data_IF_050245051076
#
_entry.id   IF_050245051076
#
_cell.length_a   1.000
_cell.length_b   1.000
_cell.length_c   1.000
_cell.angle_alpha   90.00
_cell.angle_beta   90.00
_cell.angle_gamma   90.00
#
_symmetry.space_group_name_H-M   'P 1'
#
loop_
_entity.id
_entity.type
_entity.pdbx_description
1 polymer ?
#
# COMPACT_ATOMS: atom_id res chain seq x y z
N UNK A 1 -20.32 -14.29 -15.40
CA UNK A 1 -20.37 -14.49 -13.57
C UNK A 1 -21.89 -14.00 -13.83
N UNK A 2 -22.99 -14.41 -12.91
CA UNK A 2 -24.40 -14.42 -12.28
C UNK A 2 -23.66 -12.79 -11.30
N UNK A 3 -24.67 -12.14 -11.51
CA UNK A 3 -24.44 -11.04 -10.35
C UNK A 3 -24.88 -11.30 -8.95
N UNK A 4 -23.90 -11.55 -8.17
CA UNK A 4 -24.42 -11.25 -6.81
C UNK A 4 -24.89 -10.65 -6.10
N UNK A 5 -26.09 -10.73 -5.57
CA UNK A 5 -26.95 -9.68 -5.03
C UNK A 5 -25.74 -8.70 -4.12
N UNK A 6 -24.96 -7.76 -4.31
CA UNK A 6 -24.07 -6.87 -3.43
C UNK A 6 -24.36 -6.04 -2.64
N UNK A 7 -25.55 -6.04 -1.89
CA UNK A 7 -26.11 -5.08 -1.62
C UNK A 7 -26.52 -6.14 -0.35
N UNK A 8 -27.04 -7.35 -0.49
CA UNK A 8 -27.23 -8.51 0.57
C UNK A 8 -25.65 -8.79 1.31
N UNK A 9 -25.06 -8.89 0.27
CA UNK A 9 -24.03 -9.19 0.54
C UNK A 9 -22.98 -8.57 1.73
N UNK A 10 -23.57 -7.00 1.14
CA UNK A 10 -22.99 -5.77 2.15
C UNK A 10 -23.33 -5.97 3.43
N UNK A 11 -25.01 -6.14 3.75
CA UNK A 11 -25.74 -6.26 4.52
C UNK A 11 -25.73 -6.89 5.65
N UNK A 12 -24.78 -8.57 5.05
CA UNK A 12 -24.61 -9.93 5.97
C UNK A 12 -23.14 -9.67 6.17
N UNK A 13 -22.14 -8.95 5.74
CA UNK A 13 -21.45 -8.44 6.11
C UNK A 13 -21.15 -7.21 7.36
N UNK A 14 -21.96 -6.28 7.36
CA UNK A 14 -21.82 -5.44 8.14
C UNK A 14 -22.42 -6.26 9.26
N UNK A 15 -24.12 -7.14 9.54
CA UNK A 15 -24.45 -8.08 10.73
C UNK A 15 -23.24 -8.76 11.11
N UNK A 16 -21.94 -8.94 10.21
CA UNK A 16 -20.99 -10.14 10.61
C UNK A 16 -19.91 -9.14 11.65
N UNK A 17 -19.77 -7.76 11.17
CA UNK A 17 -18.74 -7.05 11.59
C UNK A 17 -19.21 -6.50 13.15
N UNK A 18 -20.65 -5.85 12.91
CA UNK A 18 -21.42 -5.37 14.31
C UNK A 18 -21.21 -6.80 15.15
N UNK A 19 -21.78 -7.95 14.63
CA UNK A 19 -21.96 -9.00 15.58
C UNK A 19 -20.40 -9.18 16.35
N UNK A 20 -19.53 -9.17 15.62
CA UNK A 20 -18.23 -9.79 15.62
C UNK A 20 -17.78 -8.41 16.66
N UNK A 21 -17.89 -7.43 16.66
CA UNK A 21 -17.52 -6.28 17.11
C UNK A 21 -18.21 -6.02 18.31
N UNK A 22 -19.74 -6.32 18.77
CA UNK A 22 -19.98 -6.60 19.90
C UNK A 22 -19.03 -7.79 20.98
N UNK A 23 -19.05 -8.93 20.48
CA UNK A 23 -18.71 -9.83 20.86
C UNK A 23 -17.45 -9.48 21.64
N UNK A 24 -16.44 -9.42 20.20
CA UNK A 24 -15.49 -8.80 21.37
C UNK A 24 -15.19 -7.36 22.24
N UNK A 25 -16.24 -6.33 22.38
CA UNK A 25 -16.76 -5.44 22.99
C UNK A 25 -16.93 -5.98 24.22
N UNK A 26 -17.59 -7.08 24.48
CA UNK A 26 -18.05 -7.74 25.65
C UNK A 26 -16.71 -8.24 26.50
N UNK A 27 -16.03 -9.17 25.69
CA UNK A 27 -14.53 -10.04 25.73
C UNK A 27 -13.44 -8.42 26.32
N UNK A 28 -13.02 -7.49 25.69
CA UNK A 28 -12.82 -6.81 26.25
C UNK A 28 -13.11 -5.82 27.60
N UNK A 29 -14.25 -5.75 27.85
CA UNK A 29 -15.02 -4.84 28.76
C UNK A 29 -14.71 -5.82 29.93
N UNK A 30 -14.90 -7.28 29.50
CA UNK A 30 -15.04 -8.40 30.73
C UNK A 30 -13.73 -8.09 31.46
N UNK A 31 -12.63 -7.83 30.71
CA UNK A 31 -10.84 -7.33 30.89
C UNK A 31 -10.60 -6.28 31.83
N UNK A 32 -11.82 -5.07 31.57
CA UNK A 32 -11.62 -3.96 31.59
C UNK A 32 -11.04 -3.44 33.26
N UNK A 33 -11.43 -4.32 34.47
CA UNK A 33 -11.17 -3.79 35.50
C UNK A 33 -9.61 -4.53 35.81
N UNK A 34 -8.98 -5.14 34.81
CA UNK A 34 -8.07 -5.95 35.31
C UNK A 34 -6.79 -5.32 34.21
N UNK A 35 -7.32 -4.37 33.58
CA UNK A 35 -6.08 -3.62 32.33
C UNK A 35 -6.61 -2.06 32.59
N UNK A 36 -5.13 -1.25 32.25
CA UNK A 36 -5.10 -0.36 32.11
C UNK A 36 -6.08 0.71 31.44
N UNK A 37 -6.67 1.10 31.83
CA UNK A 37 -7.65 2.06 30.56
C UNK A 37 -7.40 2.66 29.85
N UNK A 38 -5.95 3.19 29.34
CA UNK A 38 -5.70 3.24 27.88
C UNK A 38 -5.74 2.11 26.91
N UNK A 39 -4.77 1.35 27.59
CA UNK A 39 -4.90 -0.10 27.30
C UNK A 39 -5.97 -0.83 26.59
N UNK A 40 -6.66 -0.75 27.65
CA UNK A 40 -8.05 -1.27 27.28
C UNK A 40 -8.98 -0.07 25.57
N UNK A 41 -8.67 0.92 25.51
CA UNK A 41 -8.92 1.73 24.93
C UNK A 41 -8.40 1.43 23.27
N UNK A 42 -7.23 1.09 23.41
CA UNK A 42 -5.80 0.52 22.30
C UNK A 42 -6.84 -0.50 22.09
N UNK A 43 -7.00 -1.44 22.63
CA UNK A 43 -7.76 -2.92 22.30
C UNK A 43 -8.91 -2.67 21.60
N UNK A 44 -9.68 -2.20 22.36
CA UNK A 44 -11.04 -1.29 21.41
C UNK A 44 -11.13 -0.93 20.24
N UNK A 45 -10.10 -0.16 20.11
CA UNK A 45 -10.04 0.68 18.72
C UNK A 45 -8.97 -0.48 17.63
N UNK A 46 -8.17 -1.11 18.11
CA UNK A 46 -7.60 -2.11 17.21
C UNK A 46 -8.70 -3.38 17.07
N UNK A 47 -9.56 -3.75 17.18
CA UNK A 47 -10.92 -4.73 17.14
C UNK A 47 -11.68 -3.97 16.59
N UNK A 48 -12.30 -2.68 16.88
CA UNK A 48 -12.78 -2.06 15.92
C UNK A 48 -12.44 -1.78 14.49
N UNK A 49 -11.03 -1.73 14.32
CA UNK A 49 -10.27 -1.80 12.95
C UNK A 49 -10.40 -2.86 12.27
N UNK A 50 -9.93 -3.86 13.10
CA UNK A 50 -10.27 -5.06 11.85
C UNK A 50 -11.61 -5.28 11.61
N UNK A 51 -12.99 -5.58 12.47
CA UNK A 51 -14.06 -5.52 12.31
C UNK A 51 -14.87 -4.57 11.66
N UNK A 52 -14.41 -3.73 11.26
CA UNK A 52 -14.49 -2.40 10.07
C UNK A 52 -13.87 -2.37 8.81
N UNK A 53 -12.89 -3.28 8.82
CA UNK A 53 -11.41 -3.09 7.71
C UNK A 53 -12.18 -3.71 6.26
N UNK A 54 -12.19 -4.54 6.56
CA UNK A 54 -13.97 -5.70 5.43
C UNK A 54 -14.32 -4.39 4.59
N UNK A 55 -14.94 -3.66 5.66
CA UNK A 55 -16.70 -3.55 5.26
C UNK A 55 -16.03 -1.94 3.39
N UNK A 56 -14.29 -1.35 3.84
CA UNK A 56 -13.80 -0.74 3.32
C UNK A 56 -13.42 -1.51 1.86
N UNK A 57 -12.81 -2.60 2.01
CA UNK A 57 -12.54 -3.69 0.57
C UNK A 57 -13.35 -4.30 -0.02
N UNK A 58 -14.49 -4.63 0.54
CA UNK A 58 -15.65 -4.96 -0.27
C UNK A 58 -16.41 -3.57 -0.87
N UNK A 59 -16.47 -2.56 -0.46
CA UNK A 59 -16.71 -1.70 -1.04
C UNK A 59 -16.43 -0.41 -2.02
N UNK A 60 -14.69 -0.54 -2.09
CA UNK A 60 -13.92 -0.42 -2.84
C UNK A 60 -14.16 -0.92 -4.39
N UNK A 61 -14.46 -2.56 -3.83
CA UNK A 61 -14.89 -3.57 -5.51
C UNK A 61 -15.97 -3.40 -5.93
N UNK A 62 -17.08 -2.80 -5.48
CA UNK A 62 -18.51 -3.17 -5.85
C UNK A 62 -19.40 -1.99 -6.31
N UNK A 63 -18.95 -0.73 -5.19
CA UNK A 63 -19.57 0.49 -5.99
C UNK A 63 -21.12 0.52 -5.59
N UNK A 64 -21.59 -0.28 -4.77
CA UNK A 64 -23.42 -0.32 -4.92
C UNK A 64 -23.63 -0.64 -3.60
N UNK A 65 -23.22 0.31 -2.37
CA UNK A 65 -24.37 0.16 -1.44
C UNK A 65 -25.62 0.72 -1.46
N UNK A 66 -26.54 0.14 -0.79
CA UNK A 66 -28.34 1.00 -0.95
C UNK A 66 -27.48 2.14 -0.37
N UNK A 67 -28.23 3.29 -1.00
CA UNK A 67 -28.12 5.05 -1.04
C UNK A 67 -28.92 5.50 -0.03
N UNK A 68 -30.38 4.53 0.30
CA UNK A 68 -30.93 5.24 1.75
C UNK A 68 -30.63 4.69 2.84
N UNK A 69 -30.02 3.88 2.82
CA UNK A 69 -29.90 3.14 4.30
C UNK A 69 -28.42 3.17 4.03
N UNK A 70 -27.06 3.10 3.51
CA UNK A 70 -25.56 2.91 3.48
C UNK A 70 -25.43 3.90 2.66
N UNK A 71 -25.52 4.81 2.68
CA UNK A 71 -24.11 5.46 2.12
C UNK A 71 -23.19 5.92 2.89
N UNK A 72 -21.92 5.48 2.45
CA UNK A 72 -20.66 5.12 2.27
C UNK A 72 -19.73 6.61 2.71
N UNK A 73 -20.58 7.55 1.91
CA UNK A 73 -20.34 9.07 2.39
C UNK A 73 -20.60 9.65 3.24
N UNK A 74 -21.87 9.18 3.94
CA UNK A 74 -22.66 9.66 5.30
C UNK A 74 -21.83 8.77 6.16
N UNK A 75 -21.31 7.40 6.03
CA UNK A 75 -20.78 6.78 7.67
C UNK A 75 -18.80 7.34 7.48
N UNK A 76 -18.80 7.08 5.99
CA UNK A 76 -17.54 7.63 6.81
C UNK A 76 -17.22 9.03 6.91
N UNK A 77 -18.07 9.84 6.43
CA UNK A 77 -18.27 11.59 7.20
C UNK A 77 -18.15 11.22 8.78
N UNK A 78 -19.52 10.63 9.20
CA UNK A 78 -19.89 10.25 10.79
C UNK A 78 -18.66 10.03 11.48
N UNK A 79 -17.60 9.08 11.04
CA UNK A 79 -16.76 8.45 11.77
C UNK A 79 -15.42 9.43 11.40
N UNK A 80 -15.33 10.20 9.99
CA UNK A 80 -13.73 11.34 10.62
C UNK A 80 -14.09 12.70 11.47
N UNK A 81 -15.84 12.82 11.39
CA UNK A 81 -15.68 13.86 12.02
C UNK A 81 -16.23 13.78 14.50
N UNK A 82 -16.88 11.75 14.17
CA UNK A 82 -16.74 11.46 15.71
C UNK A 82 -16.03 11.67 16.63
N UNK A 83 -15.90 12.87 17.24
CA UNK A 83 -14.78 13.17 18.72
C UNK A 83 -15.25 12.00 19.55
N UNK A 84 -16.23 11.31 19.69
CA UNK A 84 -15.87 9.80 20.84
C UNK A 84 -14.76 9.59 20.54
N UNK A 85 -14.24 9.10 19.67
CA UNK A 85 -13.02 8.63 19.00
C UNK A 85 -12.00 8.79 19.28
N UNK A 86 -11.97 10.35 19.17
CA UNK A 86 -10.58 11.08 20.48
C UNK A 86 -10.18 10.24 21.16
N UNK A 87 -9.17 10.39 21.65
CA UNK A 87 -8.60 9.35 22.79
C UNK A 87 -7.43 10.72 23.20
N UNK A 88 -7.36 10.45 25.12
CA UNK A 88 -6.00 10.96 25.70
C UNK A 88 -5.01 10.91 24.92
N UNK A 89 -3.95 12.49 24.92
CA UNK A 89 -3.01 12.42 24.60
C UNK A 89 -1.81 11.27 24.64
N UNK A 90 -2.02 10.91 25.86
CA UNK A 90 -1.03 9.99 25.94
C UNK A 90 -1.05 8.49 25.05
N UNK A 91 -2.25 8.35 24.89
CA UNK A 91 -2.80 6.98 23.75
C UNK A 91 -1.92 7.06 22.25
N UNK A 92 -2.91 8.11 21.80
CA UNK A 92 -2.21 7.83 20.51
C UNK A 92 -0.50 8.61 20.51
N UNK A 93 0.32 9.20 21.58
CA UNK A 93 1.59 9.13 21.96
C UNK A 93 2.32 7.91 21.80
N UNK A 94 1.83 6.47 22.30
CA UNK A 94 2.50 5.08 22.60
C UNK A 94 1.85 4.50 21.47
N UNK A 95 0.63 4.67 20.68
CA UNK A 95 0.06 3.57 19.53
C UNK A 95 0.09 4.53 18.26
N UNK A 96 0.82 3.48 17.61
CA UNK A 96 0.98 3.82 15.77
C UNK A 96 -0.18 3.40 15.35
N UNK A 97 -1.19 3.02 16.10
CA UNK A 97 -2.51 1.88 15.56
C UNK A 97 -3.52 3.14 15.49
N UNK A 98 -3.51 4.04 16.25
CA UNK A 98 -4.42 5.04 16.59
C UNK A 98 -4.11 6.12 15.35
N UNK A 99 -3.23 6.54 14.96
CA UNK A 99 -2.58 7.03 13.99
C UNK A 99 -3.30 6.58 12.13
N UNK A 100 -2.91 5.16 12.88
CA UNK A 100 -3.00 4.37 11.29
C UNK A 100 -4.60 4.31 11.12
N UNK A 101 -5.66 4.44 11.65
CA UNK A 101 -6.95 4.09 12.27
C UNK A 101 -7.51 5.25 11.30
N UNK A 102 -7.20 6.50 12.01
CA UNK A 102 -7.80 7.86 11.75
C UNK A 102 -7.08 8.65 10.34
N UNK A 103 -5.81 8.07 9.99
CA UNK A 103 -5.81 8.04 8.45
C UNK A 103 -6.77 7.39 7.88
N UNK A 104 -6.92 6.19 7.81
CA UNK A 104 -7.30 4.95 7.06
C UNK A 104 -8.85 5.89 6.80
N UNK A 105 -9.15 6.15 8.06
CA UNK A 105 -10.56 6.56 7.57
C UNK A 105 -10.37 8.11 6.85
N UNK A 106 -9.66 8.73 6.93
CA UNK A 106 -9.44 10.15 5.87
C UNK A 106 -9.16 9.93 4.75
N UNK A 107 -8.06 8.78 4.19
CA UNK A 107 -7.94 7.92 2.90
C UNK A 107 -9.45 7.73 2.42
N UNK A 108 -9.78 7.14 3.43
CA UNK A 108 -11.25 6.51 2.88
C UNK A 108 -12.35 7.38 2.36
N UNK A 109 -12.99 8.15 3.46
CA UNK A 109 -13.69 9.19 3.24
C UNK A 109 -13.10 10.07 1.95
N UNK A 110 -11.73 10.71 1.81
CA UNK A 110 -11.71 11.64 0.60
C UNK A 110 -11.44 10.87 -0.67
N UNK A 111 -11.49 9.55 -0.78
CA UNK A 111 -11.09 8.66 -2.07
C UNK A 111 -12.57 8.45 -2.19
N UNK A 112 -13.70 8.67 -1.46
CA UNK A 112 -15.42 8.27 -1.94
C UNK A 112 -15.76 9.49 -2.47
N UNK A 113 -15.71 10.68 -1.93
CA UNK A 113 -15.84 11.84 -1.89
C UNK A 113 -14.97 12.62 -3.26
N UNK A 114 -13.97 11.92 -3.87
CA UNK A 114 -13.41 12.63 -4.49
C UNK A 114 -13.93 11.91 -6.34
N UNK A 115 -14.36 10.31 -5.88
CA UNK A 115 -14.99 9.31 -7.06
C UNK A 115 -15.93 10.39 -8.01
N UNK A 116 -17.10 11.64 -7.24
CA UNK A 116 -18.14 11.88 -7.46
C UNK A 116 -18.05 13.32 -8.16
N UNK A 117 -16.96 14.07 -7.97
CA UNK A 117 -16.67 15.57 -8.45
C UNK A 117 -16.02 15.63 -9.79
N UNK A 118 -16.59 16.36 -10.40
CA UNK A 118 -16.09 17.11 -12.26
C UNK A 118 -14.72 16.97 -11.68
N UNK A 119 -14.11 18.10 -10.55
CA UNK A 119 -12.85 18.34 -10.70
C UNK A 119 -12.23 17.04 -10.00
N UNK A 120 -11.55 16.34 -10.44
CA UNK A 120 -10.36 15.25 -10.37
C UNK A 120 -9.50 15.91 -9.42
N UNK A 121 -9.60 16.14 -8.04
CA UNK A 121 -8.53 16.61 -6.79
C UNK A 121 -7.83 15.51 -5.82
N UNK A 122 -6.74 15.48 -6.13
CA UNK A 122 -6.14 14.15 -5.53
C UNK A 122 -6.89 13.70 -3.79
N UNK A 123 -6.84 12.48 -3.51
CA UNK A 123 -7.63 12.48 -2.13
C UNK A 123 -6.55 12.21 -1.22
N UNK A 124 -5.30 11.97 -1.67
CA UNK A 124 -4.85 12.18 -0.53
C UNK A 124 -4.12 13.69 -0.47
N UNK A 125 -4.25 14.49 -1.02
CA UNK A 125 -4.03 15.71 -0.99
C UNK A 125 -4.84 16.43 -0.13
N UNK A 126 -6.65 15.96 -0.33
CA UNK A 126 -7.54 16.51 0.39
C UNK A 126 -6.99 15.96 1.59
N UNK A 127 -6.61 14.66 1.92
CA UNK A 127 -6.33 14.10 3.39
C UNK A 127 -5.50 14.90 4.15
N UNK A 128 -4.49 15.07 3.25
CA UNK A 128 -3.24 15.86 3.82
C UNK A 128 -3.70 17.29 4.34
N UNK A 129 -4.36 18.23 3.86
CA UNK A 129 -5.02 19.13 4.08
C UNK A 129 -5.93 19.92 5.09
N UNK A 130 -6.65 18.31 5.40
CA UNK A 130 -7.54 18.29 6.52
C UNK A 130 -6.73 18.04 7.78
N UNK A 131 -5.88 17.29 7.30
CA UNK A 131 -4.56 17.03 8.98
C UNK A 131 -4.00 18.21 8.73
N UNK A 132 -3.68 18.98 8.11
CA UNK A 132 -2.77 20.60 8.55
C UNK A 132 -4.12 21.39 9.31
N UNK A 133 -5.49 21.51 8.96
CA UNK A 133 -6.47 22.02 9.35
C UNK A 133 -7.09 21.87 10.61
N UNK A 134 -6.85 20.79 10.95
CA UNK A 134 -7.65 19.88 11.97
C UNK A 134 -7.17 19.77 13.03
N UNK A 135 -5.74 19.16 13.04
CA UNK A 135 -5.03 18.44 14.30
C UNK A 135 -3.77 19.66 13.91
N UNK A 136 -3.34 19.62 15.82
CA UNK A 136 -2.01 20.44 15.87
C UNK A 136 -1.05 19.60 16.72
N UNK A 137 0.13 20.39 16.84
CA UNK A 137 1.26 19.31 17.55
C UNK A 137 1.72 18.25 16.76
N UNK A 138 2.13 17.08 17.56
CA UNK A 138 2.79 15.87 17.12
C UNK A 138 1.23 15.02 16.52
N UNK A 139 0.49 14.95 17.23
CA UNK A 139 -0.62 14.44 16.53
C UNK A 139 -0.47 14.34 14.98
N UNK A 140 -0.70 16.09 14.59
CA UNK A 140 -0.72 16.69 12.93
C UNK A 140 0.21 16.05 12.39
N UNK A 141 1.88 16.00 12.96
CA UNK A 141 2.73 15.63 12.50
C UNK A 141 2.86 13.85 12.18
N UNK A 142 2.55 13.50 13.26
CA UNK A 142 2.32 11.56 13.31
C UNK A 142 1.45 11.22 11.65
N UNK A 143 0.03 11.96 12.05
CA UNK A 143 -0.88 11.89 10.74
C UNK A 143 -0.88 12.16 9.35
N UNK A 144 0.40 13.57 9.77
CA UNK A 144 0.62 13.80 8.46
C UNK A 144 1.74 12.92 7.73
N UNK A 145 2.48 12.48 8.49
CA UNK A 145 4.23 11.30 8.22
C UNK A 145 3.67 10.52 7.87
N UNK A 146 2.22 9.78 8.40
CA UNK A 146 1.78 8.32 7.97
C UNK A 146 1.09 8.10 6.73
N UNK A 147 0.09 9.14 6.37
CA UNK A 147 -0.65 9.43 4.97
C UNK A 147 0.46 9.82 4.05
N UNK A 148 1.55 10.52 4.07
CA UNK A 148 2.25 10.84 3.09
C UNK A 148 3.33 9.53 3.05
N UNK A 149 3.25 8.89 3.65
CA UNK A 149 4.54 7.38 2.96
C UNK A 149 3.38 6.66 2.46
N UNK A 150 2.49 6.69 3.21
CA UNK A 150 0.83 5.44 2.35
C UNK A 150 0.34 6.13 0.97
N UNK A 151 1.25 7.57 0.45
CA UNK A 151 0.82 7.69 -1.03
C UNK A 151 1.85 7.83 -1.62
N UNK A 152 3.05 7.42 -1.40
CA UNK A 152 4.39 7.57 -1.73
C UNK A 152 4.03 6.35 -3.26
N UNK A 153 3.38 5.01 -3.25
CA UNK A 153 3.30 4.20 -4.22
C UNK A 153 2.13 4.93 -5.13
N UNK A 154 1.26 5.81 -4.66
CA UNK A 154 -0.14 6.47 -5.34
C UNK A 154 -0.09 7.07 -5.52
N UNK A 155 0.93 8.45 -5.40
CA UNK A 155 0.66 9.55 -5.89
C UNK A 155 2.17 9.73 -6.86
N UNK A 156 2.62 9.75 -8.17
CA UNK A 156 3.71 10.18 -8.38
C UNK A 156 4.16 11.45 -8.07
N UNK A 157 3.75 12.24 -7.97
CA UNK A 157 3.65 13.59 -7.69
C UNK A 157 3.98 14.34 -6.24
N UNK A 158 4.15 13.34 -5.53
CA UNK A 158 3.86 13.10 -3.83
C UNK A 158 5.56 13.35 -3.66
N UNK A 159 6.95 12.84 -4.09
CA UNK A 159 7.98 12.83 -4.02
C UNK A 159 8.27 14.05 -3.64
N UNK A 160 8.74 15.59 -4.66
CA UNK A 160 9.43 16.29 -4.19
C UNK A 160 8.81 17.19 -2.94
N UNK A 161 6.96 16.83 -2.65
CA UNK A 161 6.62 17.48 -1.35
C UNK A 161 6.98 17.04 -0.23
N UNK A 162 7.54 15.80 0.19
CA UNK A 162 8.10 15.17 1.39
C UNK A 162 9.34 15.67 2.03
N UNK A 163 10.40 16.10 1.43
CA UNK A 163 11.26 17.23 2.17
C UNK A 163 10.52 18.68 3.34
N UNK A 164 9.80 18.93 2.10
CA UNK A 164 9.12 20.44 2.73
C UNK A 164 8.09 19.92 3.24
N UNK A 165 6.89 19.13 3.32
CA UNK A 165 6.66 19.14 4.46
C UNK A 165 6.70 18.27 5.94
N UNK A 166 8.33 17.32 5.83
CA UNK A 166 9.11 17.44 6.48
C UNK A 166 9.44 18.01 7.56
N UNK A 167 10.05 19.68 7.00
CA UNK A 167 10.59 20.97 7.33
C UNK A 167 9.53 21.42 8.23
N UNK A 168 8.28 21.04 7.82
CA UNK A 168 7.22 22.04 9.04
C UNK A 168 7.05 21.30 9.87
N UNK A 169 7.15 19.64 10.50
CA UNK A 169 7.19 18.77 11.35
C UNK A 169 8.04 19.33 12.37
N UNK A 170 7.19 19.45 13.54
CA UNK A 170 8.08 19.58 14.64
C UNK A 170 8.90 18.14 15.81
N UNK A 171 7.22 16.87 15.47
CA UNK A 171 7.94 15.84 15.98
C UNK A 171 8.46 15.08 15.55
N UNK A 172 10.35 14.73 16.07
CA UNK A 172 11.35 14.65 15.41
C UNK A 172 10.96 12.79 14.84
N UNK A 173 9.90 12.06 15.24
CA UNK A 173 9.79 11.13 14.93
C UNK A 173 9.18 10.96 13.68
N UNK A 174 7.84 11.75 13.63
CA UNK A 174 7.79 11.98 12.36
C UNK A 174 8.07 12.39 11.27
N UNK A 175 9.33 13.40 11.91
CA UNK A 175 9.80 14.22 10.23
C UNK A 175 11.14 12.87 10.12
N UNK A 176 11.77 12.06 10.81
CA UNK A 176 12.48 10.96 10.58
C UNK A 176 12.34 10.05 9.94
N UNK A 177 10.80 9.21 10.20
CA UNK A 177 10.41 8.32 9.67
C UNK A 177 9.83 8.59 8.32
N UNK A 178 9.33 9.97 7.57
CA UNK A 178 9.09 10.59 6.71
C UNK A 178 10.27 10.40 5.79
N UNK A 179 11.26 11.34 6.04
CA UNK A 179 12.68 11.42 5.43
C UNK A 179 13.44 10.24 5.02
N UNK A 180 13.13 9.19 5.93
CA UNK A 180 13.54 7.71 5.93
C UNK A 180 12.99 7.41 4.67
N UNK A 181 11.37 7.09 4.71
CA UNK A 181 10.77 6.65 3.61
C UNK A 181 10.97 7.53 2.09
N UNK A 182 11.23 8.91 2.53
CA UNK A 182 11.71 9.59 1.13
C UNK A 182 13.04 9.01 0.66
N UNK A 183 14.03 8.86 1.47
CA UNK A 183 15.74 8.45 1.14
C UNK A 183 15.37 7.08 0.52
N UNK A 184 14.34 6.06 0.89
CA UNK A 184 14.13 4.49 0.18
C UNK A 184 14.03 4.54 -1.00
N UNK A 185 13.06 5.64 -1.67
CA UNK A 185 12.34 5.29 -2.62
C UNK A 185 12.98 6.33 -4.08
N UNK A 186 13.67 7.53 -3.27
CA UNK A 186 14.42 8.41 -4.24
C UNK A 186 15.30 8.31 -5.30
N UNK A 187 15.20 8.77 -6.55
CA UNK A 187 16.55 8.03 -7.29
C UNK A 187 17.70 8.97 -7.00
N UNK A 188 18.67 7.93 -7.33
CA UNK A 188 20.15 8.49 -7.31
C UNK A 188 20.72 7.86 -5.90
N UNK A 189 19.95 6.73 -5.30
CA UNK A 189 20.60 6.24 -3.89
C UNK A 189 20.57 4.97 -4.41
N UNK A 190 21.59 3.91 -4.01
CA UNK A 190 22.15 2.95 -3.95
C UNK A 190 20.93 1.71 -2.95
N UNK A 191 20.72 1.08 -4.62
CA UNK A 191 19.39 0.07 -4.47
C UNK A 191 19.57 -0.65 -3.06
N UNK A 192 18.89 -1.18 -2.17
CA UNK A 192 18.86 -2.03 -1.20
C UNK A 192 19.52 -3.66 -1.73
N UNK A 193 20.32 -3.92 -1.12
CA UNK A 193 20.25 -5.62 -1.01
C UNK A 193 19.71 -6.24 -1.15
N UNK A 194 19.12 -7.13 -1.40
CA UNK A 194 18.55 -8.42 -1.57
C UNK A 194 19.23 -9.59 -1.50
N UNK A 195 18.64 -10.90 -0.91
CA UNK A 195 18.55 -12.42 -1.27
C UNK A 195 17.61 -13.25 -1.46
N UNK A 196 17.11 -13.61 -2.62
CA UNK A 196 15.96 -14.40 -2.89
C UNK A 196 16.20 -15.55 -3.56
N UNK A 197 15.40 -16.17 -3.37
CA UNK A 197 15.39 -17.81 -3.94
C UNK A 197 14.49 -17.62 -5.23
N UNK A 198 15.15 -18.65 -6.15
CA UNK A 198 13.86 -19.22 -7.07
C UNK A 198 13.34 -20.06 -7.09
N UNK A 199 12.78 -20.40 -8.15
CA UNK A 199 11.75 -21.99 -8.29
C UNK A 199 12.75 -23.02 -8.09
N UNK A 200 13.69 -22.94 -8.64
CA UNK A 200 15.10 -24.09 -8.16
C UNK A 200 15.73 -24.11 -6.64
N UNK A 201 15.30 -23.20 -6.09
CA UNK A 201 16.34 -23.08 -4.97
C UNK A 201 17.63 -22.15 -4.85
N UNK A 202 18.01 -21.74 -6.22
CA UNK A 202 19.01 -20.76 -5.92
C UNK A 202 19.10 -19.64 -5.61
N UNK A 203 19.55 -19.13 -4.45
CA UNK A 203 19.76 -17.72 -4.04
C UNK A 203 20.37 -16.66 -5.47
N UNK A 204 19.72 -15.39 -5.35
CA UNK A 204 19.97 -14.38 -6.31
C UNK A 204 20.42 -12.90 -5.37
N UNK A 205 21.25 -12.74 -5.65
CA UNK A 205 22.10 -11.62 -5.26
C UNK A 205 21.30 -10.41 -5.88
N UNK A 206 21.54 -8.89 -5.27
CA UNK A 206 21.38 -7.79 -6.17
C UNK A 206 23.24 -7.51 -6.49
N UNK A 207 23.97 -7.88 -6.13
CA UNK A 207 25.51 -8.21 -7.22
C UNK A 207 25.74 -8.90 -7.83
N UNK A 208 24.45 -10.23 -8.19
CA UNK A 208 24.60 -11.21 -9.42
C UNK A 208 24.57 -10.42 -10.58
N UNK A 209 23.97 -9.55 -10.41
CA UNK A 209 23.19 -8.52 -11.75
C UNK A 209 24.49 -7.39 -11.83
N UNK A 210 25.23 -7.11 -10.90
CA UNK A 210 26.64 -5.96 -11.48
C UNK A 210 26.56 -5.72 -13.20
N UNK A 211 26.47 -4.65 -13.18
CA UNK A 211 26.51 -4.40 -14.84
C UNK A 211 25.24 -4.65 -15.64
N UNK A 212 23.92 -4.82 -14.78
CA UNK A 212 22.91 -4.43 -15.51
C UNK A 212 21.94 -4.04 -14.76
N UNK A 213 20.77 -3.22 -15.70
CA UNK A 213 19.84 -2.90 -15.33
C UNK A 213 18.71 -3.77 -14.85
N UNK A 214 17.97 -3.46 -13.93
CA UNK A 214 16.88 -4.15 -13.65
C UNK A 214 15.67 -3.35 -13.68
N UNK A 215 14.79 -4.35 -14.32
CA UNK A 215 13.63 -4.08 -13.98
C UNK A 215 12.85 -4.85 -13.46
N UNK A 216 12.53 -4.83 -12.19
CA UNK A 216 12.11 -5.74 -10.98
C UNK A 216 10.26 -5.53 -10.66
N UNK A 217 9.66 -6.52 -11.20
CA UNK A 217 8.31 -6.52 -10.75
C UNK A 217 7.68 -7.27 -9.39
N UNK A 218 7.21 -6.38 -8.46
CA UNK A 218 6.53 -7.27 -7.32
C UNK A 218 4.95 -7.35 -7.63
N UNK A 219 4.78 -8.77 -7.33
CA UNK A 219 3.03 -9.36 -7.12
C UNK A 219 3.16 -10.60 -6.00
N UNK A 220 1.82 -10.89 -6.28
CA UNK A 220 1.39 -11.89 -5.18
C UNK A 220 0.04 -12.93 -5.90
N UNK A 221 0.03 -13.76 -5.53
CA UNK A 221 -1.18 -15.17 -6.23
C UNK A 221 -2.57 -14.62 -5.91
N UNK A 222 -3.17 -14.22 -7.03
CA UNK A 222 -4.66 -13.09 -6.69
C UNK A 222 -4.66 -11.91 -6.57
N UNK A 223 -3.76 -11.22 -7.32
CA UNK A 223 -3.40 -9.62 -7.47
C UNK A 223 -4.03 -9.26 -9.14
N UNK A 224 -5.40 -9.07 -9.25
CA UNK A 224 -6.00 -8.77 -10.39
C UNK A 224 -5.07 -7.61 -10.97
N UNK A 225 -4.87 -6.76 -10.75
CA UNK A 225 -3.98 -5.76 -11.22
C UNK A 225 -2.36 -6.56 -11.63
N UNK A 226 -1.77 -7.37 -10.82
CA UNK A 226 -0.66 -7.70 -11.77
C UNK A 226 -0.94 -8.67 -12.67
N UNK A 227 -2.38 -9.44 -12.48
CA UNK A 227 -2.51 -10.14 -13.75
C UNK A 227 -3.12 -9.26 -15.30
N UNK A 228 -3.46 -8.22 -14.70
CA UNK A 228 -4.33 -7.08 -15.78
C UNK A 228 -2.82 -6.37 -16.85
N UNK A 229 -1.86 -6.42 -16.27
CA UNK A 229 -0.28 -5.78 -16.68
C UNK A 229 0.53 -6.74 -17.16
N UNK A 230 0.07 -8.01 -17.11
CA UNK A 230 0.94 -8.84 -17.98
C UNK A 230 1.13 -9.19 -19.61
N UNK A 231 0.14 -8.91 -20.08
CA UNK A 231 0.53 -8.71 -21.46
C UNK A 231 1.48 -7.17 -21.68
N UNK A 232 0.79 -5.99 -20.92
CA UNK A 232 2.21 -4.77 -21.27
C UNK A 232 3.44 -5.65 -20.92
N UNK A 233 3.81 -6.09 -19.67
CA UNK A 233 5.11 -6.20 -19.42
C UNK A 233 5.91 -7.35 -20.43
N UNK A 234 4.49 -8.21 -20.86
CA UNK A 234 5.73 -8.89 -21.96
C UNK A 234 5.94 -8.22 -23.52
N UNK A 235 4.93 -7.14 -23.77
CA UNK A 235 5.62 -6.21 -24.81
C UNK A 235 6.69 -5.46 -24.45
N UNK A 236 6.59 -5.03 -23.10
CA UNK A 236 8.34 -4.15 -22.33
C UNK A 236 8.99 -5.32 -22.62
N UNK A 237 9.17 -6.83 -22.62
CA UNK A 237 10.26 -7.79 -22.11
C UNK A 237 10.69 -7.66 -24.30
N UNK A 238 9.82 -8.46 -24.75
CA UNK A 238 10.37 -7.94 -26.27
C UNK A 238 10.42 -7.29 -26.99
N UNK A 239 10.05 -6.00 -26.40
CA UNK A 239 10.91 -4.89 -26.84
C UNK A 239 12.70 -4.69 -26.69
N UNK A 240 12.88 -5.39 -25.50
CA UNK A 240 14.26 -5.61 -25.03
C UNK A 240 14.51 -7.03 -24.84
N UNK A 241 14.35 -7.89 -26.17
CA UNK A 241 14.90 -9.39 -25.94
C UNK A 241 16.13 -9.83 -26.48
N UNK A 242 16.94 -8.44 -27.25
CA UNK A 242 18.19 -8.83 -27.54
C UNK A 242 19.07 -7.59 -26.69
N UNK A 243 18.69 -7.17 -25.49
CA UNK A 243 19.69 -5.88 -24.93
C UNK A 243 19.58 -6.64 -23.63
N UNK A 244 21.14 -7.33 -23.40
CA UNK A 244 21.65 -8.42 -22.54
C UNK A 244 22.01 -7.30 -21.72
N UNK A 245 21.88 -6.32 -21.88
CA UNK A 245 22.11 -5.67 -20.13
C UNK A 245 21.04 -5.69 -19.55
N UNK A 246 19.99 -5.51 -19.86
CA UNK A 246 18.33 -5.29 -19.24
C UNK A 246 18.53 -6.98 -18.75
N UNK A 247 17.26 -7.21 -17.29
CA UNK A 247 17.07 -8.29 -16.73
C UNK A 247 15.95 -8.20 -16.32
N UNK A 248 14.95 -8.73 -16.31
CA UNK A 248 13.75 -8.68 -15.37
C UNK A 248 13.68 -9.78 -14.71
N UNK A 249 13.34 -9.39 -13.35
CA UNK A 249 13.30 -9.98 -12.36
C UNK A 249 11.50 -9.59 -11.67
N UNK A 250 10.65 -10.68 -11.14
CA UNK A 250 9.72 -10.63 -10.73
C UNK A 250 9.59 -11.39 -8.96
N UNK A 251 9.31 -10.96 -8.59
CA UNK A 251 9.52 -10.68 -6.81
C UNK A 251 8.13 -11.39 -6.34
N UNK A 252 8.03 -12.23 -5.86
CA UNK A 252 6.28 -12.74 -5.26
C UNK A 252 6.85 -12.95 -3.88
N UNK A 253 5.08 -12.03 -3.63
CA UNK A 253 5.18 -11.34 -2.14
C UNK A 253 4.12 -12.60 -1.60
N UNK A 254 3.86 -13.35 -1.80
CA UNK A 254 2.86 -14.78 -1.29
C UNK A 254 3.65 -15.09 0.06
N UNK A 255 2.62 -15.48 0.97
CA UNK A 255 3.16 -15.78 2.66
C UNK A 255 3.34 -17.19 2.37
N UNK A 256 3.06 -18.16 1.27
CA UNK A 256 2.83 -19.48 1.42
C UNK A 256 3.48 -20.07 -0.26
N UNK A 257 4.45 -20.88 0.42
CA UNK A 257 5.51 -20.73 -0.99
C UNK A 257 4.65 -21.71 -2.20
N UNK A 258 3.35 -22.58 -1.86
CA UNK A 258 2.60 -23.22 -2.70
C UNK A 258 1.58 -22.21 -3.70
N UNK A 259 1.09 -21.51 -3.05
CA UNK A 259 0.64 -20.07 -3.30
C UNK A 259 1.31 -19.84 -4.82
N UNK A 260 2.73 -19.08 -4.18
CA UNK A 260 3.83 -18.29 -5.55
C UNK A 260 3.46 -19.52 -6.68
N UNK A 261 4.00 -21.16 -6.42
CA UNK A 261 4.02 -21.97 -7.19
C UNK A 261 2.83 -22.33 -8.08
N UNK A 262 1.57 -21.87 -7.58
CA UNK A 262 0.14 -22.30 -8.21
C UNK A 262 0.19 -21.05 -9.26
N UNK A 263 0.46 -19.78 -8.87
CA UNK A 263 0.67 -18.51 -9.14
C UNK A 263 1.53 -18.88 -11.14
N UNK A 264 2.74 -19.54 -10.54
CA UNK A 264 3.56 -19.38 -11.71
C UNK A 264 3.20 -20.25 -12.50
N UNK A 265 2.32 -21.70 -12.10
CA UNK A 265 2.07 -22.41 -13.01
C UNK A 265 0.43 -21.89 -13.86
N UNK A 266 0.15 -21.06 -13.38
CA UNK A 266 -1.32 -20.58 -14.19
C UNK A 266 -1.11 -19.43 -15.16
N UNK A 267 0.59 -19.59 -15.58
CA UNK A 267 0.66 -18.22 -16.49
C UNK A 267 0.03 -16.97 -15.93
N UNK A 268 -0.67 -16.06 -15.69
CA UNK A 268 -1.34 -14.97 -15.50
C UNK A 268 -0.78 -13.94 -14.72
N UNK A 269 1.04 -14.21 -14.45
CA UNK A 269 1.51 -12.99 -13.46
C UNK A 269 3.03 -12.80 -14.02
N UNK A 270 3.31 -13.98 -14.89
CA UNK A 270 4.83 -13.70 -15.31
C UNK A 270 5.09 -14.09 -16.80
N UNK A 271 6.13 -14.10 -17.54
CA UNK A 271 6.39 -14.25 -19.01
C UNK A 271 7.31 -15.38 -18.84
N UNK A 272 7.81 -15.83 -20.18
CA UNK A 272 9.32 -16.83 -20.48
C UNK A 272 10.28 -16.08 -20.23
N UNK A 273 11.45 -15.55 -20.01
CA UNK A 273 12.70 -15.32 -19.72
C UNK A 273 12.89 -14.28 -18.56
N UNK A 274 11.63 -14.21 -17.78
CA UNK A 274 11.97 -13.91 -16.74
C UNK A 274 12.72 -14.63 -15.44
N UNK A 275 13.26 -13.83 -14.51
CA UNK A 275 13.71 -14.62 -13.47
C UNK A 275 12.70 -14.40 -12.17
N UNK A 276 11.67 -15.40 -11.80
CA UNK A 276 10.63 -15.57 -10.72
C UNK A 276 11.76 -15.83 -9.39
N UNK A 277 11.59 -14.80 -8.53
CA UNK A 277 12.51 -14.83 -7.24
C UNK A 277 10.79 -14.66 -5.97
N UNK A 278 11.29 -15.06 -4.82
CA UNK A 278 10.28 -15.30 -3.80
C UNK A 278 11.04 -14.20 -2.52
N UNK A 279 10.35 -13.88 -1.79
CA UNK A 279 10.53 -13.39 -0.22
C UNK A 279 10.58 -14.18 0.67
N UNK A 280 10.39 -15.55 0.62
CA UNK A 280 10.61 -16.49 1.27
C UNK A 280 9.34 -16.62 2.43
N UNK A 281 8.35 -16.15 1.59
CA UNK A 281 6.96 -16.08 2.76
C UNK A 281 6.77 -14.91 3.43
N UNK A 282 7.61 -14.12 3.83
CA UNK A 282 7.61 -12.48 4.81
C UNK A 282 6.64 -11.83 4.05
N UNK A 283 6.26 -11.81 2.71
CA UNK A 283 5.57 -11.13 1.64
C UNK A 283 6.00 -9.80 2.20
N UNK A 284 4.45 -8.71 2.77
CA UNK A 284 4.75 -7.49 2.55
C UNK A 284 6.12 -6.96 4.13
N UNK A 285 6.15 -8.19 4.94
CA UNK A 285 7.19 -7.67 6.04
C UNK A 285 8.79 -8.11 5.64
N UNK A 286 8.77 -8.86 4.31
CA UNK A 286 10.57 -8.53 3.51
C UNK A 286 10.53 -7.74 3.64
N UNK A 287 12.10 -7.41 4.27
CA UNK A 287 13.37 -6.04 4.42
C UNK A 287 13.14 -4.87 3.16
N UNK A 288 13.03 -6.32 1.87
CA UNK A 288 13.08 -5.34 0.47
C UNK A 288 11.78 -4.78 0.54
N UNK A 289 10.71 -5.34 0.37
CA UNK A 289 9.30 -4.91 -0.04
C UNK A 289 9.25 -3.61 0.91
N UNK A 290 9.73 -3.75 2.62
CA UNK A 290 9.68 -3.13 3.70
C UNK A 290 9.94 -1.63 3.35
N UNK A 291 11.45 -1.64 2.71
CA UNK A 291 11.87 -0.61 2.26
C UNK A 291 11.69 0.35 1.41
N UNK A 292 11.21 0.09 0.47
CA UNK A 292 10.24 0.25 -0.78
C UNK A 292 9.24 1.26 -0.52
N UNK A 293 8.42 1.00 1.02
CA UNK A 293 7.40 1.24 0.80
C UNK A 293 6.22 0.34 0.26
N UNK A 294 6.63 -0.68 -0.80
CA UNK A 294 5.67 -1.64 -1.18
C UNK A 294 4.45 -2.72 -0.61
N UNK A 295 3.57 -1.38 0.38
CA UNK A 295 2.47 -2.31 0.52
C UNK A 295 1.18 -2.89 -0.17
N UNK A 296 1.72 -2.47 -1.56
CA UNK A 296 0.73 -3.38 -2.37
C UNK A 296 1.30 -3.72 -3.60
N UNK A 297 0.44 -4.54 -4.57
CA UNK A 297 1.03 -4.61 -5.78
C UNK A 297 -0.06 -4.77 -7.04
N UNK A 298 0.37 -4.31 -8.49
CA UNK A 298 1.79 -4.92 -8.92
C UNK A 298 2.54 -3.50 -7.93
N UNK A 299 4.14 -3.46 -8.16
CA UNK A 299 4.91 -2.57 -8.20
C UNK A 299 5.83 -2.72 -8.36
N UNK A 300 6.52 -1.50 -9.22
CA UNK A 300 7.93 -1.34 -9.87
C UNK A 300 8.65 -0.98 -9.42
N UNK A 301 10.24 -1.51 -9.29
CA UNK A 301 11.21 -0.86 -8.69
C UNK A 301 12.41 -1.29 -9.88
N UNK A 302 13.08 -0.19 -10.70
CA UNK A 302 13.72 -0.09 -11.73
C UNK A 302 15.42 0.57 -10.95
N UNK A 303 16.39 -0.24 -11.36
CA UNK A 303 17.58 -0.09 -10.50
C UNK A 303 18.89 0.03 -12.07
N UNK A 304 19.66 0.64 -11.96
CA UNK A 304 20.31 0.80 -13.01
C UNK A 304 21.71 -0.39 -12.99
N UNK A 305 22.56 -0.14 -14.43
CA UNK A 305 23.81 -1.21 -14.00
C UNK A 305 25.03 -0.60 -13.02
N UNK A 306 24.40 0.39 -12.03
CA UNK A 306 25.54 0.94 -11.08
C UNK A 306 25.02 0.39 -9.80
N UNK A 307 23.99 -0.01 -9.51
CA UNK A 307 22.87 -0.71 -8.49
C UNK A 307 22.29 0.74 -7.95
N UNK A 308 22.60 1.83 -8.87
CA UNK A 308 21.38 3.31 -7.75
C UNK A 308 20.20 2.90 -8.35
N UNK A 309 18.98 2.86 -8.00
CA UNK A 309 17.87 3.52 -8.04
C UNK A 309 17.43 4.46 -8.89
N UNK A 310 16.81 3.45 -10.06
CA UNK A 310 16.62 4.60 -11.34
C UNK A 310 14.87 5.19 -10.79
N UNK A 311 14.23 4.32 -10.41
CA UNK A 311 12.47 4.88 -9.88
C UNK A 311 12.23 4.08 -8.85
N UNK A 312 11.87 3.95 -7.32
CA UNK A 312 10.79 3.37 -6.82
C UNK A 312 9.40 3.38 -7.07
N UNK A 313 8.92 4.14 -8.02
CA UNK A 313 7.56 4.24 -8.32
C UNK A 313 7.49 4.69 -9.71
N UNK A 314 7.97 3.83 -10.57
CA UNK A 314 7.88 4.28 -12.25
C UNK A 314 6.18 3.84 -12.21
N UNK A 315 5.87 4.25 -13.69
CA UNK A 315 4.89 3.98 -14.39
C UNK A 315 4.47 2.52 -14.73
N UNK A 316 3.01 1.97 -13.58
CA UNK A 316 2.86 1.38 -13.70
C UNK A 316 1.81 0.75 -15.44
N UNK A 317 2.01 -0.03 -16.28
CA UNK A 317 1.68 -0.05 -17.66
C UNK A 317 0.18 -0.63 -17.58
N UNK A 318 -0.46 -0.22 -17.11
CA UNK A 318 -1.95 -0.42 -17.12
C UNK A 318 -2.66 0.10 -18.66
N UNK A 319 -2.19 0.79 -19.14
CA UNK A 319 -2.28 1.79 -20.92
C UNK A 319 -1.56 1.41 -21.48
N UNK A 320 -1.41 1.29 -22.41
CA UNK A 320 -0.39 1.56 -23.74
C UNK A 320 0.20 3.25 -23.71
N UNK A 321 -0.28 4.12 -23.41
CA UNK A 321 0.25 5.57 -22.95
C UNK A 321 1.58 5.00 -21.66
N UNK A 322 0.96 4.42 -20.58
CA UNK A 322 1.70 3.96 -19.40
C UNK A 322 3.22 3.23 -19.55
N UNK A 323 2.64 2.09 -20.62
CA UNK A 323 3.65 1.01 -20.99
C UNK A 323 4.98 1.98 -22.27
N UNK A 324 4.43 2.74 -22.55
CA UNK A 324 5.45 3.88 -23.32
C UNK A 324 6.12 4.24 -22.64
N UNK A 325 6.39 4.85 -21.76
CA UNK A 325 6.47 5.92 -20.51
C UNK A 325 7.82 5.39 -19.86
N UNK A 326 7.20 3.70 -19.40
CA UNK A 326 7.48 3.00 -18.50
C UNK A 326 9.13 2.25 -20.03
N UNK A 327 8.81 2.16 -21.12
CA UNK A 327 9.90 1.95 -22.01
C UNK A 327 10.82 2.99 -21.93
N UNK A 328 10.43 4.22 -22.56
CA UNK A 328 11.52 5.23 -22.30
C UNK A 328 12.42 5.43 -21.27
N UNK A 329 11.82 5.25 -19.65
CA UNK A 329 12.33 5.21 -18.46
C UNK A 329 13.42 3.96 -18.79
N UNK A 330 12.90 2.93 -18.63
CA UNK A 330 13.94 1.78 -19.19
C UNK A 330 15.13 2.44 -20.05
N UNK A 331 15.30 2.83 -21.39
CA UNK A 331 16.29 2.84 -22.33
C UNK A 331 17.20 3.97 -21.42
N UNK A 332 16.56 4.94 -20.81
CA UNK A 332 17.23 6.26 -20.04
C UNK A 332 18.17 5.80 -18.60
N UNK A 333 17.96 4.36 -18.51
CA UNK A 333 18.54 3.97 -17.07
C UNK A 333 20.38 4.04 -17.57
N UNK A 334 20.55 4.52 -18.24
CA UNK A 334 22.27 4.56 -18.26
C UNK A 334 23.07 4.59 -17.29
#
# INVERSE_FOLDING_TARGET
>A
MQGRDTLTFSQNLLALADHKFEKGGLVLQAYAPTIEKNFLKLLELNFYLRSYSIFYSVWKRDGRADKDKLDPVRVMNTLVYDKRLDVEQKIWEVSDKYIEYRVFLLMGYFELTSKGTAIRTNPYRKAFDFIQTTYDGMLKDRMGSYLLIKSIQRDPGILPILPIAAETMTDSLAKQTLMSAYHAVRPGKKALNFDLEDENGKTHRLDDYKGKNLVIKFWFTGCTGCAQIKNSMSVIQQKFKDDKSIVFLNVNMSTQKTHWIEGLKSGKYTSSGEVNLYTGGLGIRHPLVKYYQFASAPQLLLINRRGIVYSANPPIPFTEQKTVELINMIKEMR
#
